data_IF_097186629756
#
_entry.id   IF_097186629756
#
_cell.length_a   1.000
_cell.length_b   1.000
_cell.length_c   1.000
_cell.angle_alpha   90.00
_cell.angle_beta   90.00
_cell.angle_gamma   90.00
#
_symmetry.space_group_name_H-M   'P 1'
#
loop_
_entity.id
_entity.type
_entity.pdbx_description
1 polymer ?
#
# COMPACT_ATOMS: atom_id res chain seq x y z
N UNK A 1 2.87 24.18 -6.84
CA UNK A 1 4.34 23.05 -7.37
C UNK A 1 3.48 22.35 -8.12
N UNK A 2 4.01 21.29 -9.38
CA UNK A 2 2.98 20.41 -10.02
C UNK A 2 3.52 19.53 -9.99
N UNK A 3 2.54 18.26 -9.61
CA UNK A 3 2.86 16.97 -9.65
C UNK A 3 2.61 15.94 -10.26
N UNK A 4 2.73 14.74 -10.72
CA UNK A 4 2.08 13.65 -10.63
C UNK A 4 1.84 12.65 -9.93
N UNK A 5 0.67 11.96 -9.95
CA UNK A 5 0.73 10.79 -9.24
C UNK A 5 0.14 9.73 -10.09
N UNK A 6 0.60 8.41 -10.25
CA UNK A 6 0.45 7.51 -10.88
C UNK A 6 -0.20 6.14 -9.69
N UNK A 7 -1.08 5.55 -10.38
CA UNK A 7 -1.81 4.76 -9.68
C UNK A 7 -3.07 5.44 -8.81
N UNK A 8 -3.60 6.56 -9.46
CA UNK A 8 -4.42 7.81 -8.35
C UNK A 8 -5.88 7.29 -8.08
N UNK A 9 -6.14 6.33 -9.15
CA UNK A 9 -7.41 5.59 -8.82
C UNK A 9 -7.44 4.73 -7.82
N UNK A 10 -6.43 4.13 -7.33
CA UNK A 10 -6.05 2.90 -6.35
C UNK A 10 -6.03 3.73 -5.05
N UNK A 11 -6.38 2.96 -3.71
CA UNK A 11 -6.41 3.69 -2.17
C UNK A 11 -5.54 4.30 -1.73
N UNK A 12 -3.74 4.44 -2.50
CA UNK A 12 -3.09 5.27 -1.32
C UNK A 12 -2.52 6.30 -2.60
N UNK A 13 -3.14 5.85 -3.76
CA UNK A 13 -2.97 6.86 -5.07
C UNK A 13 -3.94 7.93 -4.47
N UNK A 14 -5.36 8.12 -3.97
CA UNK A 14 -6.35 8.64 -3.92
C UNK A 14 -6.19 9.80 -3.23
N UNK A 15 -5.67 9.34 -1.64
CA UNK A 15 -5.40 9.87 -0.59
C UNK A 15 -4.42 10.92 -0.85
N UNK A 16 -2.97 10.30 -1.43
CA UNK A 16 -1.83 11.30 -2.45
C UNK A 16 -2.81 12.45 -2.97
N UNK A 17 -3.41 12.65 -3.76
CA UNK A 17 -4.00 13.55 -5.00
C UNK A 17 -5.14 14.01 -3.70
N UNK A 18 -5.79 13.74 -2.84
CA UNK A 18 -6.47 14.50 -2.22
C UNK A 18 -5.79 15.36 -1.23
N UNK A 19 -4.31 14.59 -0.80
CA UNK A 19 -3.61 15.53 -0.42
C UNK A 19 -2.57 16.81 -0.50
N UNK A 20 -2.28 16.59 -2.19
CA UNK A 20 -1.41 17.42 -2.69
C UNK A 20 -2.67 18.85 -3.32
N UNK A 21 -3.67 17.89 -3.16
CA UNK A 21 -4.65 19.50 -4.00
C UNK A 21 -4.98 20.02 -2.69
N UNK A 22 -4.94 19.64 -1.43
CA UNK A 22 -5.36 20.29 -0.09
C UNK A 22 -4.07 21.07 0.18
N UNK A 23 -3.00 20.84 -0.76
CA UNK A 23 -1.11 21.72 0.02
C UNK A 23 -1.55 22.67 -1.32
N UNK A 24 -2.82 23.06 -2.40
CA UNK A 24 -2.72 23.90 -3.33
C UNK A 24 -2.05 23.45 -4.84
N UNK A 25 -1.32 22.44 -4.70
CA UNK A 25 -0.48 21.86 -5.78
C UNK A 25 -1.41 22.04 -6.82
N UNK A 26 -0.96 22.01 -8.39
CA UNK A 26 -1.55 21.62 -9.65
C UNK A 26 -1.30 19.76 -9.85
N UNK A 27 -2.55 19.06 -10.07
CA UNK A 27 -2.19 17.58 -9.88
C UNK A 27 -2.55 16.74 -11.02
N UNK A 28 -1.68 15.86 -11.82
CA UNK A 28 -1.92 15.33 -12.96
C UNK A 28 -2.03 13.66 -12.03
N UNK A 29 -3.32 13.40 -12.23
CA UNK A 29 -3.54 12.18 -11.71
C UNK A 29 -4.23 10.64 -12.78
N UNK A 30 -3.19 10.26 -13.05
CA UNK A 30 -3.67 8.64 -13.73
C UNK A 30 -3.37 7.32 -13.27
N UNK A 31 -4.36 6.95 -13.61
CA UNK A 31 -4.73 5.41 -13.88
C UNK A 31 -4.98 4.17 -14.71
N UNK A 32 -4.99 3.05 -14.32
CA UNK A 32 -5.32 2.13 -15.91
C UNK A 32 -6.76 2.41 -15.59
N UNK A 33 -6.96 1.80 -14.45
CA UNK A 33 -8.96 1.71 -14.15
C UNK A 33 -9.66 3.16 -14.70
N UNK A 34 -10.75 3.24 -15.73
CA UNK A 34 -11.71 4.39 -15.64
C UNK A 34 -12.12 5.06 -14.82
N UNK A 35 -12.19 6.53 -14.46
CA UNK A 35 -12.68 7.47 -13.57
C UNK A 35 -13.69 6.85 -12.38
N UNK A 36 -14.52 6.31 -13.21
CA UNK A 36 -15.68 5.71 -12.43
C UNK A 36 -15.93 4.61 -11.23
N UNK A 37 -14.12 4.01 -11.53
CA UNK A 37 -14.15 2.68 -10.94
C UNK A 37 -13.14 3.14 -9.82
N UNK A 38 -12.61 4.85 -9.38
CA UNK A 38 -11.58 5.11 -8.98
C UNK A 38 -12.16 5.15 -7.56
N UNK A 39 -11.85 4.49 -6.49
CA UNK A 39 -12.25 4.78 -4.80
C UNK A 39 -12.24 6.07 -4.24
N UNK A 40 -11.73 7.06 -5.04
CA UNK A 40 -11.95 8.39 -4.54
C UNK A 40 -12.16 9.12 -6.25
N UNK A 41 -13.05 9.78 -6.19
CA UNK A 41 -13.48 10.88 -7.32
C UNK A 41 -13.07 12.58 -6.69
N UNK A 42 -12.37 13.32 -7.78
CA UNK A 42 -12.37 14.64 -7.36
C UNK A 42 -13.16 14.83 -8.60
N UNK A 43 -13.35 16.31 -8.31
CA UNK A 43 -14.44 17.58 -9.46
C UNK A 43 -13.55 17.90 -9.90
N UNK A 44 -13.81 18.50 -11.23
CA UNK A 44 -13.02 18.85 -12.46
C UNK A 44 -12.45 20.18 -11.69
N UNK A 45 -11.42 20.75 -11.68
CA UNK A 45 -10.65 21.86 -11.07
C UNK A 45 -9.55 22.56 -12.45
N UNK A 46 -9.20 23.78 -12.07
CA UNK A 46 -8.25 24.45 -13.15
C UNK A 46 -6.90 23.61 -12.18
N UNK A 47 -6.32 22.98 -11.43
CA UNK A 47 -5.29 22.51 -10.43
C UNK A 47 -5.71 21.48 -10.77
N UNK A 48 -6.59 20.69 -11.46
CA UNK A 48 -6.68 18.94 -11.24
C UNK A 48 -7.65 18.27 -12.50
N UNK A 49 -6.32 17.72 -13.17
CA UNK A 49 -6.51 16.94 -14.50
C UNK A 49 -6.21 15.35 -14.35
N UNK A 50 -7.44 14.67 -14.07
CA UNK A 50 -7.23 13.07 -13.87
C UNK A 50 -7.85 12.56 -15.34
N UNK A 51 -7.06 11.63 -15.35
CA UNK A 51 -7.27 10.67 -16.81
C UNK A 51 -6.89 9.45 -16.61
N UNK A 52 -7.77 8.36 -17.37
CA UNK A 52 -7.45 6.85 -18.19
C UNK A 52 -5.77 7.02 -18.67
N UNK A 53 -5.04 6.40 -17.83
CA UNK A 53 -3.85 5.98 -18.77
C UNK A 53 -3.38 5.04 -17.91
N UNK A 54 -2.55 3.83 -18.64
CA UNK A 54 -1.62 2.59 -18.41
C UNK A 54 -0.47 3.17 -18.40
N UNK A 55 0.32 2.72 -17.36
CA UNK A 55 1.59 3.01 -17.47
C UNK A 55 2.66 2.36 -18.14
N UNK A 56 2.06 1.02 -18.16
CA UNK A 56 3.23 0.38 -18.90
C UNK A 56 3.06 0.66 -20.99
N UNK A 57 2.25 1.64 -21.06
CA UNK A 57 2.14 2.45 -22.54
C UNK A 57 3.01 3.75 -22.80
N UNK A 58 4.71 3.20 -23.00
CA UNK A 58 5.28 4.74 -23.35
C UNK A 58 4.65 6.32 -23.49
N UNK A 59 3.68 6.54 -24.16
CA UNK A 59 3.30 7.67 -24.42
C UNK A 59 2.83 8.38 -22.94
N UNK A 60 1.72 7.65 -22.38
CA UNK A 60 1.67 8.09 -20.79
C UNK A 60 2.44 8.15 -20.05
N UNK A 61 3.45 7.45 -20.39
CA UNK A 61 4.84 7.79 -19.08
C UNK A 61 4.96 9.25 -19.76
N UNK A 62 5.14 9.23 -21.18
CA UNK A 62 5.67 10.61 -21.12
C UNK A 62 4.46 12.09 -20.84
N UNK A 63 3.56 11.73 -21.01
CA UNK A 63 2.37 12.80 -20.36
C UNK A 63 2.50 12.74 -18.52
N UNK A 64 2.83 11.79 -18.01
CA UNK A 64 3.20 11.86 -16.36
C UNK A 64 4.15 12.70 -16.46
N UNK A 65 5.51 12.39 -16.86
CA UNK A 65 6.98 12.76 -17.06
C UNK A 65 6.53 14.97 -16.92
N UNK A 66 6.06 14.88 -17.77
CA UNK A 66 6.23 16.16 -18.94
C UNK A 66 6.00 17.23 -17.72
N UNK A 67 6.94 18.16 -17.87
CA UNK A 67 6.61 19.48 -17.26
C UNK A 67 6.29 19.39 -15.58
N UNK A 68 6.38 18.30 -14.94
CA UNK A 68 6.24 18.07 -13.46
C UNK A 68 7.28 18.45 -12.68
N UNK A 69 7.73 18.88 -11.33
CA UNK A 69 8.18 19.20 -10.20
C UNK A 69 8.60 17.21 -9.38
N UNK A 70 7.06 16.81 -9.27
CA UNK A 70 7.61 15.32 -8.41
C UNK A 70 6.81 14.90 -9.25
N UNK A 71 6.84 12.80 -9.50
CA UNK A 71 5.93 12.09 -9.59
C UNK A 71 6.05 11.01 -8.58
N UNK A 72 4.81 11.06 -8.04
CA UNK A 72 4.75 9.92 -6.79
C UNK A 72 4.12 9.12 -7.63
N UNK A 73 4.81 7.81 -7.73
CA UNK A 73 4.68 6.67 -8.52
C UNK A 73 3.86 5.30 -7.75
N UNK A 74 3.09 5.06 -7.80
CA UNK A 74 1.91 4.30 -7.04
C UNK A 74 1.30 2.93 -7.82
N UNK A 75 2.25 3.44 -9.43
CA UNK A 75 0.84 2.38 -10.29
C UNK A 75 2.03 0.78 -10.06
N UNK A 76 0.96 0.03 -10.11
CA UNK A 76 1.43 -1.36 -9.98
C UNK A 76 0.41 -2.15 -10.02
N UNK A 77 0.63 -3.70 -10.54
CA UNK A 77 -0.24 -5.07 -9.97
C UNK A 77 -0.20 -5.48 -9.16
N UNK A 78 -0.88 -5.27 -7.80
CA UNK A 78 -0.45 -5.89 -6.91
C UNK A 78 -2.08 -6.49 -5.95
N UNK A 79 -2.30 -6.84 -4.70
CA UNK A 79 -3.15 -7.58 -4.07
C UNK A 79 -3.02 -7.72 -2.90
N UNK A 80 -3.91 -8.70 -2.10
CA UNK A 80 -3.77 -8.81 -0.41
C UNK A 80 -2.68 -10.35 -1.24
N UNK A 81 -2.45 -11.25 -0.35
CA UNK A 81 -1.72 -12.27 -0.35
C UNK A 81 -2.46 -13.29 -1.10
N UNK A 82 -3.72 -13.61 -1.38
CA UNK A 82 -4.33 -14.38 -1.81
C UNK A 82 -4.08 -13.53 -3.48
N UNK A 83 -4.33 -12.44 -3.75
CA UNK A 83 -3.97 -12.07 -5.02
C UNK A 83 -2.86 -12.15 -5.29
N UNK A 84 -1.87 -11.71 -5.14
CA UNK A 84 0.23 -11.67 -5.40
C UNK A 84 0.18 -13.28 -6.02
N UNK A 85 -0.39 -14.64 -4.48
CA UNK A 85 -0.21 -15.77 -4.82
C UNK A 85 -0.96 -16.48 -6.24
N UNK A 86 -1.74 -15.96 -6.43
CA UNK A 86 -2.58 -16.32 -7.90
C UNK A 86 -2.18 -15.63 -9.13
N UNK A 87 -1.15 -14.43 -8.40
CA UNK A 87 -1.23 -13.91 -10.26
C UNK A 87 0.45 -13.43 -10.16
N UNK A 88 1.83 -14.27 -9.96
CA UNK A 88 2.61 -14.01 -10.16
C UNK A 88 3.33 -13.17 -11.36
N UNK A 89 2.50 -13.99 -12.67
CA UNK A 89 3.43 -13.31 -13.65
C UNK A 89 2.84 -11.60 -14.02
N UNK A 90 1.71 -11.71 -13.75
CA UNK A 90 1.35 -9.86 -13.63
C UNK A 90 1.83 -9.35 -12.81
N UNK A 91 2.27 -9.19 -11.46
CA UNK A 91 2.74 -8.86 -10.65
C UNK A 91 4.04 -8.58 -10.91
N UNK A 92 4.76 -9.62 -11.81
CA UNK A 92 6.07 -9.42 -11.77
C UNK A 92 6.38 -8.45 -13.36
N UNK A 93 4.90 -8.92 -14.33
CA UNK A 93 5.22 -7.98 -15.02
C UNK A 93 5.28 -6.18 -15.69
N UNK A 94 4.31 -5.86 -14.07
CA UNK A 94 4.23 -4.74 -13.84
C UNK A 94 5.58 -3.70 -13.72
N UNK A 95 6.68 -4.64 -13.27
CA UNK A 95 7.97 -3.76 -13.77
C UNK A 95 8.19 -3.71 -14.97
N UNK A 96 7.56 -3.35 -15.97
CA UNK A 96 7.34 -2.71 -17.28
C UNK A 96 6.98 -1.12 -16.91
N UNK A 97 6.05 -0.79 -16.15
CA UNK A 97 5.75 0.43 -15.77
C UNK A 97 7.30 1.24 -15.00
N UNK A 98 7.80 0.67 -14.24
CA UNK A 98 8.89 1.56 -13.63
C UNK A 98 10.16 1.58 -15.08
N UNK A 99 10.42 0.60 -16.01
CA UNK A 99 11.35 0.67 -16.97
C UNK A 99 10.89 1.61 -17.98
N UNK A 100 9.47 1.92 -18.16
CA UNK A 100 9.04 3.27 -18.99
C UNK A 100 8.94 4.58 -18.64
N UNK A 101 8.76 4.28 -17.33
CA UNK A 101 9.23 6.00 -16.55
C UNK A 101 10.48 6.50 -16.41
N UNK A 102 11.58 5.09 -15.70
CA UNK A 102 12.81 5.86 -16.04
C UNK A 102 12.85 6.54 -17.10
N UNK A 103 12.80 5.82 -18.48
CA UNK A 103 12.58 6.14 -19.70
C UNK A 103 12.55 7.52 -19.98
N UNK A 104 11.37 7.56 -19.76
CA UNK A 104 10.78 8.87 -19.95
C UNK A 104 11.53 9.99 -19.12
N UNK A 105 11.49 9.43 -17.90
CA UNK A 105 12.91 10.57 -16.64
C UNK A 105 13.65 11.22 -17.48
N UNK A 106 14.49 10.08 -18.74
CA UNK A 106 15.84 9.92 -18.91
C UNK A 106 15.93 10.95 -19.85
N UNK A 107 14.91 11.07 -20.55
CA UNK A 107 14.24 12.18 -22.13
C UNK A 107 13.75 13.37 -21.44
N UNK A 108 13.36 13.76 -20.51
CA UNK A 108 12.13 14.55 -20.21
C UNK A 108 13.66 15.77 -19.46
N UNK A 109 13.03 17.19 -20.18
CA UNK A 109 13.83 18.29 -19.54
C UNK A 109 13.88 18.75 -18.14
N UNK A 110 12.64 18.10 -17.19
CA UNK A 110 12.59 19.04 -15.99
C UNK A 110 13.40 18.13 -15.02
N UNK A 111 13.48 17.27 -15.38
CA UNK A 111 13.82 15.72 -14.51
C UNK A 111 13.73 15.76 -12.90
N UNK A 112 12.24 15.27 -13.08
CA UNK A 112 11.47 15.47 -11.54
C UNK A 112 11.80 14.66 -10.59
N UNK A 113 11.89 14.95 -9.34
CA UNK A 113 11.98 14.11 -8.11
C UNK A 113 11.04 13.06 -8.21
N UNK A 114 11.11 11.57 -7.97
CA UNK A 114 10.46 10.54 -8.22
C UNK A 114 10.34 10.54 -6.61
N UNK A 115 8.97 9.79 -6.51
CA UNK A 115 8.89 9.23 -5.04
C UNK A 115 8.56 7.80 -5.72
N UNK A 116 9.05 6.42 -5.16
CA UNK A 116 8.60 5.33 -5.30
C UNK A 116 8.17 4.54 -4.08
N UNK A 117 6.92 3.92 -4.62
CA UNK A 117 6.07 3.07 -3.80
C UNK A 117 7.18 1.84 -3.16
N UNK A 118 7.45 1.15 -2.69
CA UNK A 118 8.03 -0.08 -2.52
C UNK A 118 7.60 -0.53 -1.35
N UNK A 119 7.54 -2.30 -1.16
CA UNK A 119 6.95 -2.91 -0.14
C UNK A 119 7.54 -3.68 1.05
N UNK A 120 7.21 -3.92 2.23
CA UNK A 120 7.73 -4.95 3.23
C UNK A 120 7.90 -5.82 2.36
N UNK A 121 7.50 -6.74 1.19
CA UNK A 121 7.16 -7.86 0.77
C UNK A 121 9.10 -7.82 -0.25
N UNK A 122 10.10 -7.29 -0.36
CA UNK A 122 11.23 -6.96 -0.67
C UNK A 122 12.31 -7.94 0.09
N UNK A 123 11.95 -8.08 1.78
CA UNK A 123 12.57 -8.69 2.65
C UNK A 123 13.02 -10.06 2.38
N UNK A 124 13.92 -10.76 3.00
CA UNK A 124 14.12 -11.27 2.95
C UNK A 124 13.17 -12.54 3.76
N UNK A 125 12.77 -14.03 3.02
CA UNK A 125 11.65 -14.33 3.83
C UNK A 125 11.91 -15.60 5.14
N UNK A 126 13.48 -16.03 5.11
CA UNK A 126 14.22 -16.31 5.81
C UNK A 126 13.99 -16.28 7.37
N UNK A 127 14.05 -14.86 7.39
CA UNK A 127 14.04 -13.60 8.77
C UNK A 127 12.82 -13.58 9.26
N UNK A 128 11.75 -14.03 8.38
CA UNK A 128 9.92 -14.14 8.86
C UNK A 128 9.27 -15.42 9.16
N UNK A 129 10.07 -16.16 9.70
CA UNK A 129 9.22 -18.10 9.84
C UNK A 129 8.84 -18.55 10.99
N UNK A 130 8.95 -17.01 11.83
CA UNK A 130 8.41 -17.36 13.19
C UNK A 130 7.69 -15.89 13.65
N UNK A 131 6.47 -16.94 14.56
CA UNK A 131 5.32 -16.28 14.68
C UNK A 131 5.01 -16.17 16.52
N UNK A 132 6.25 -16.50 16.89
CA UNK A 132 6.22 -16.13 18.43
C UNK A 132 6.47 -15.14 18.92
N UNK A 133 6.92 -14.47 18.01
CA UNK A 133 7.37 -12.89 18.41
C UNK A 133 6.90 -12.09 17.18
N UNK A 134 7.50 -10.32 17.38
CA UNK A 134 7.44 -9.58 16.48
C UNK A 134 9.03 -9.43 15.21
N UNK A 135 8.67 -9.71 14.56
CA UNK A 135 9.89 -9.60 13.38
C UNK A 135 10.13 -8.37 13.04
N UNK A 136 11.22 -7.49 13.75
CA UNK A 136 11.59 -6.36 13.23
C UNK A 136 12.61 -5.81 12.11
N UNK A 137 11.75 -5.42 10.71
CA UNK A 137 13.00 -6.00 9.65
C UNK A 137 13.51 -4.33 9.11
N UNK A 138 14.37 -4.46 9.38
CA UNK A 138 15.45 -3.06 8.96
C UNK A 138 15.40 -3.05 7.43
N UNK A 139 15.85 -2.00 7.31
CA UNK A 139 16.10 -1.36 5.85
C UNK A 139 17.08 -2.52 4.60
N UNK A 140 18.28 -3.07 5.71
CA UNK A 140 19.17 -4.11 5.18
C UNK A 140 19.15 -5.73 5.12
N UNK A 141 17.70 -5.67 5.73
CA UNK A 141 17.05 -7.28 6.09
C UNK A 141 16.43 -7.57 4.21
N UNK A 142 16.45 -6.59 3.48
CA UNK A 142 15.85 -7.17 2.14
C UNK A 142 17.35 -7.74 1.52
N UNK A 143 18.42 -8.00 1.86
CA UNK A 143 19.77 -8.54 1.23
C UNK A 143 20.35 -9.22 2.35
N UNK A 144 20.87 -10.34 1.95
CA UNK A 144 21.22 -11.25 0.68
C UNK A 144 19.31 -11.00 -0.01
N UNK A 145 18.87 -11.21 -1.68
CA UNK A 145 17.58 -11.36 -2.00
C UNK A 145 17.14 -12.49 -1.52
N UNK A 146 16.08 -12.63 -0.73
CA UNK A 146 14.76 -14.05 -0.82
C UNK A 146 13.59 -13.25 -0.71
N UNK A 147 12.54 -12.64 -1.41
CA UNK A 147 11.19 -12.93 -1.50
C UNK A 147 10.56 -13.35 -1.27
N UNK A 148 9.80 -13.65 -0.48
CA UNK A 148 8.41 -15.06 -0.67
C UNK A 148 7.66 -14.79 -2.15
N UNK A 149 7.53 -13.70 -2.72
CA UNK A 149 6.74 -13.27 -4.05
C UNK A 149 7.69 -13.00 -5.02
N UNK A 150 7.39 -13.35 -6.21
CA UNK A 150 7.81 -12.59 -7.45
C UNK A 150 7.57 -11.26 -7.58
N UNK A 151 6.16 -10.59 -6.50
CA UNK A 151 6.13 -9.19 -6.73
C UNK A 151 7.19 -8.38 -5.66
N UNK A 152 7.07 -9.42 -4.60
CA UNK A 152 8.80 -9.12 -3.58
C UNK A 152 9.97 -8.63 -4.71
N UNK A 153 10.22 -9.62 -5.43
CA UNK A 153 11.46 -9.48 -5.64
C UNK A 153 11.24 -8.43 -7.12
N UNK A 154 10.14 -8.68 -7.73
CA UNK A 154 9.95 -7.37 -9.36
C UNK A 154 10.14 -6.03 -7.81
N UNK A 155 9.72 -5.52 -6.83
CA UNK A 155 9.81 -4.59 -6.12
C UNK A 155 11.44 -3.87 -5.92
N UNK A 156 12.07 -5.14 -5.52
CA UNK A 156 13.29 -5.12 -5.11
C UNK A 156 14.46 -4.47 -6.22
N UNK A 157 13.95 -5.58 -6.99
CA UNK A 157 14.49 -4.65 -8.74
C UNK A 157 14.42 -3.64 -8.70
N UNK A 158 13.16 -2.76 -8.75
CA UNK A 158 12.76 -1.81 -9.01
C UNK A 158 13.50 -0.77 -8.17
N UNK A 159 13.64 -1.22 -6.89
CA UNK A 159 14.49 -0.24 -6.12
C UNK A 159 15.75 0.17 -6.18
N UNK A 160 16.68 -0.99 -7.12
CA UNK A 160 17.84 -1.09 -7.77
C UNK A 160 18.14 -0.34 -8.95
N UNK A 161 16.95 -0.21 -9.96
CA UNK A 161 16.92 0.68 -10.95
C UNK A 161 16.66 2.27 -10.63
N UNK A 162 15.56 2.40 -9.56
CA UNK A 162 15.53 3.98 -9.20
C UNK A 162 16.91 4.11 -8.51
N UNK A 163 17.51 3.31 -8.04
CA UNK A 163 18.80 3.89 -7.24
C UNK A 163 19.86 4.18 -8.24
N UNK A 164 20.37 3.57 -8.92
CA UNK A 164 21.17 3.75 -10.33
C UNK A 164 20.74 4.80 -11.04
N UNK A 165 19.19 5.29 -11.10
CA UNK A 165 18.61 6.20 -11.71
C UNK A 165 19.21 7.70 -10.74
N UNK A 166 19.03 8.02 -9.56
CA UNK A 166 19.80 8.74 -9.08
C UNK A 166 21.00 8.54 -8.83
N UNK A 167 21.85 7.60 -8.42
CA UNK A 167 23.58 7.36 -8.58
C UNK A 167 23.92 8.04 -9.74
N UNK A 168 23.91 7.36 -11.30
CA UNK A 168 24.66 7.69 -12.56
C UNK A 168 23.89 9.08 -13.07
N UNK A 169 22.36 9.51 -12.68
CA UNK A 169 22.14 10.80 -13.46
C UNK A 169 21.37 12.13 -12.84
N UNK A 170 21.79 11.53 -11.50
CA UNK A 170 21.44 12.43 -10.64
C UNK A 170 20.11 13.41 -10.72
N UNK A 171 19.12 12.20 -10.62
CA UNK A 171 17.25 12.03 -10.80
C UNK A 171 17.56 12.24 -9.31
N UNK A 172 16.39 13.30 -8.57
CA UNK A 172 16.44 12.97 -6.91
C UNK A 172 15.68 11.41 -6.68
N UNK A 173 15.42 11.00 -5.79
CA UNK A 173 14.89 9.61 -5.71
C UNK A 173 14.37 9.48 -4.05
N UNK A 174 13.03 9.27 -3.82
CA UNK A 174 12.91 8.81 -2.36
C UNK A 174 12.51 7.89 -2.93
N UNK A 175 12.73 6.38 -1.42
CA UNK A 175 11.94 5.06 -1.81
C UNK A 175 11.88 4.98 -0.64
N UNK A 176 9.77 4.49 -0.41
CA UNK A 176 9.50 3.93 0.65
C UNK A 176 9.01 2.71 0.69
N UNK A 177 9.53 1.43 1.73
CA UNK A 177 8.71 0.42 1.88
C UNK A 177 7.36 0.46 2.57
N UNK A 178 6.40 0.65 1.70
CA UNK A 178 5.40 -0.06 2.69
C UNK A 178 4.82 -0.92 3.40
N UNK A 179 4.74 -1.15 5.34
CA UNK A 179 4.29 -1.88 5.77
C UNK A 179 2.60 -2.32 5.69
N UNK A 180 1.99 -3.00 5.01
CA UNK A 180 0.21 -3.01 5.37
C UNK A 180 -0.49 -1.86 5.78
N UNK A 181 -0.23 -0.83 4.68
CA UNK A 181 -1.80 0.37 5.03
C UNK A 181 -2.46 0.11 4.70
N UNK A 182 -3.55 0.44 5.52
CA UNK A 182 -4.91 0.25 5.75
C UNK A 182 -5.91 1.72 5.84
N UNK A 183 -6.61 1.86 5.87
CA UNK A 183 -7.88 2.88 5.66
C UNK A 183 -8.98 3.27 5.08
N UNK A 184 -9.88 3.46 4.87
CA UNK A 184 -11.08 3.83 3.74
C UNK A 184 -10.67 4.27 2.49
N UNK A 185 -11.71 4.04 1.53
CA UNK A 185 -11.58 4.42 0.33
C UNK A 185 -10.52 3.49 -0.34
N UNK A 186 -10.44 2.12 0.19
CA UNK A 186 -9.86 1.06 -0.52
C UNK A 186 -10.55 -0.04 -0.98
N UNK A 187 -9.69 -1.15 -2.01
CA UNK A 187 -10.28 -2.89 -2.28
C UNK A 187 -11.04 -3.02 -0.49
N UNK A 188 -11.72 -3.58 -0.52
CA UNK A 188 -12.80 -4.55 0.62
C UNK A 188 -13.08 -5.66 0.15
N UNK A 189 -13.50 -5.55 -0.74
CA UNK A 189 -14.77 -7.10 -1.21
C UNK A 189 -13.85 -7.73 -2.73
N UNK A 190 -13.17 -7.16 -3.60
CA UNK A 190 -12.60 -7.54 -4.50
C UNK A 190 -11.66 -8.58 -5.01
N UNK A 191 -10.54 -9.62 -3.96
CA UNK A 191 -10.16 -10.03 -3.71
C UNK A 191 -8.79 -9.92 -3.72
N UNK A 192 -8.58 -8.17 -3.53
CA UNK A 192 -7.68 -7.81 -3.62
C UNK A 192 -6.88 -7.32 -2.09
N UNK A 193 -8.60 -7.00 -1.58
CA UNK A 193 -8.32 -6.62 0.16
C UNK A 193 -7.03 -7.04 0.83
N UNK A 194 -6.60 -6.03 1.42
CA UNK A 194 -5.59 -6.68 2.66
C UNK A 194 -6.61 -7.37 4.01
N UNK A 195 -5.73 -7.96 4.86
CA UNK A 195 -5.94 -8.07 6.34
C UNK A 195 -7.33 -7.40 6.84
N UNK A 196 -6.66 -5.65 6.83
CA UNK A 196 -7.76 -4.99 7.52
C UNK A 196 -9.36 -4.51 7.35
N UNK A 197 -9.63 -4.88 6.01
CA UNK A 197 -10.69 -4.59 5.04
C UNK A 197 -11.20 -5.73 4.95
N UNK A 198 -10.98 -6.76 4.55
CA UNK A 198 -11.08 -8.03 4.81
C UNK A 198 -11.67 -8.94 5.87
N UNK A 199 -11.04 -8.52 6.98
CA UNK A 199 -11.68 -8.76 8.07
C UNK A 199 -12.92 -7.82 8.65
N UNK A 200 -12.86 -6.75 8.30
CA UNK A 200 -14.40 -5.96 8.49
C UNK A 200 -15.23 -6.77 7.64
N UNK A 201 -14.81 -7.04 6.13
CA UNK A 201 -15.89 -7.55 5.16
C UNK A 201 -16.85 -8.58 6.02
N UNK A 202 -15.74 -9.41 7.05
CA UNK A 202 -15.90 -10.77 6.71
C UNK A 202 -17.00 -10.80 8.40
N UNK A 203 -16.79 -10.31 9.06
CA UNK A 203 -17.34 -9.64 10.23
C UNK A 203 -19.00 -9.14 10.02
N UNK A 204 -19.04 -7.90 9.01
CA UNK A 204 -20.37 -7.45 8.97
C UNK A 204 -21.32 -8.72 7.63
N UNK A 205 -20.07 -9.31 7.12
CA UNK A 205 -21.50 -10.37 6.53
C UNK A 205 -21.52 -11.71 7.75
N UNK A 206 -20.84 -11.81 8.97
CA UNK A 206 -20.96 -12.57 9.78
C UNK A 206 -22.39 -12.10 10.51
N UNK A 207 -22.23 -10.55 11.07
CA UNK A 207 -22.97 -10.08 11.91
C UNK A 207 -24.49 -9.64 10.95
N UNK A 208 -24.55 -10.02 9.53
CA UNK A 208 -25.63 -9.64 8.93
C UNK A 208 -26.24 -11.00 8.23
N UNK A 209 -26.29 -12.12 9.16
CA UNK A 209 -26.45 -13.35 8.72
C UNK A 209 -25.80 -13.89 7.09
N UNK A 210 -24.93 -13.41 6.44
CA UNK A 210 -24.62 -13.68 5.21
C UNK A 210 -23.80 -15.20 5.82
N UNK A 211 -22.89 -15.27 6.43
CA UNK A 211 -21.99 -15.53 6.51
C UNK A 211 -22.70 -16.59 8.46
N UNK A 212 -22.29 -18.29 8.76
CA UNK A 212 -22.57 -18.13 9.71
C UNK A 212 -21.36 -18.19 10.35
N UNK A 213 -20.59 -18.15 10.01
CA UNK A 213 -18.80 -17.98 10.84
C UNK A 213 -17.82 -17.13 10.02
N UNK A 214 -16.69 -16.81 10.80
CA UNK A 214 -15.77 -16.06 10.05
C UNK A 214 -14.46 -16.64 9.70
N UNK A 215 -14.60 -17.00 8.61
CA UNK A 215 -13.16 -17.88 7.93
C UNK A 215 -11.72 -16.98 8.01
N UNK A 216 -10.73 -17.81 9.13
CA UNK A 216 -9.46 -17.22 9.18
C UNK A 216 -8.66 -17.82 8.43
N UNK A 217 -7.70 -17.41 7.64
CA UNK A 217 -6.64 -18.61 6.84
C UNK A 217 -5.72 -18.47 7.73
N UNK A 218 -4.90 -19.97 7.80
CA UNK A 218 -4.03 -20.50 8.54
C UNK A 218 -4.48 -20.55 9.59
N UNK A 219 -3.62 -20.46 11.19
CA UNK A 219 -4.09 -20.99 12.30
C UNK A 219 -4.45 -19.56 13.29
N UNK A 220 -4.55 -18.35 12.89
CA UNK A 220 -4.77 -16.96 13.06
C UNK A 220 -3.53 -16.15 14.05
N UNK A 221 -2.35 -16.63 14.26
CA UNK A 221 -0.97 -16.75 14.48
C UNK A 221 -0.41 -16.04 14.03
N UNK A 222 -0.50 -15.85 12.99
CA UNK A 222 1.09 -14.43 11.52
C UNK A 222 0.08 -13.48 12.24
N UNK A 223 1.55 -12.66 12.29
CA UNK A 223 2.22 -11.22 13.28
C UNK A 223 2.17 -10.51 11.95
N UNK A 224 1.70 -9.36 12.15
CA UNK A 224 1.80 -8.16 11.06
C UNK A 224 1.34 -6.62 11.86
N UNK A 225 2.08 -5.59 11.55
CA UNK A 225 2.00 -4.09 11.67
C UNK A 225 1.19 -3.63 10.72
N UNK A 226 0.16 -2.82 11.20
CA UNK A 226 -0.72 -1.90 10.00
C UNK A 226 -0.31 -0.58 10.31
N UNK A 227 -0.19 -0.03 9.37
CA UNK A 227 -0.18 2.16 9.24
C UNK A 227 -1.36 2.17 8.81
N UNK A 228 -2.15 3.28 9.25
CA UNK A 228 -3.31 3.96 8.91
C UNK A 228 -2.53 5.00 7.69
N UNK A 229 -3.61 5.02 6.90
CA UNK A 229 -3.47 6.12 5.51
C UNK A 229 -2.90 7.24 5.93
N UNK A 230 -3.37 7.64 6.84
CA UNK A 230 -3.16 9.66 7.25
C UNK A 230 -1.76 9.48 7.52
N UNK A 231 -1.35 8.88 8.74
CA UNK A 231 0.14 8.78 8.84
C UNK A 231 1.19 8.34 7.70
N UNK A 232 1.01 7.36 6.77
CA UNK A 232 1.84 7.15 5.55
C UNK A 232 1.79 8.73 4.61
N UNK A 233 0.40 9.04 4.62
CA UNK A 233 0.25 10.39 3.89
C UNK A 233 1.22 11.46 4.31
N UNK A 234 1.15 11.65 5.44
CA UNK A 234 2.63 12.14 6.13
C UNK A 234 3.65 12.02 6.01
N UNK A 235 4.46 10.92 6.10
CA UNK A 235 5.41 10.12 6.06
C UNK A 235 5.78 10.39 4.81
N UNK A 236 4.97 10.02 3.58
CA UNK A 236 5.58 10.14 2.10
C UNK A 236 5.62 11.89 1.88
N UNK A 237 5.01 12.62 2.33
CA UNK A 237 5.19 14.16 1.90
C UNK A 237 6.46 14.57 2.83
N UNK A 238 6.82 13.88 3.65
CA UNK A 238 8.18 14.25 4.86
C UNK A 238 9.30 13.87 4.22
N UNK A 239 8.95 12.29 3.57
CA UNK A 239 10.30 12.00 3.35
C UNK A 239 10.69 12.82 1.70
N UNK A 240 9.58 13.24 0.81
CA UNK A 240 10.25 13.73 -0.20
C UNK A 240 10.20 15.35 -0.32
N UNK A 241 9.89 15.97 1.02
CA UNK A 241 10.65 17.43 1.10
C UNK A 241 11.54 17.05 1.87
N UNK A 242 12.15 16.77 2.27
CA UNK A 242 13.33 16.15 2.77
C UNK A 242 14.54 15.71 1.68
N UNK A 243 13.70 15.29 1.07
CA UNK A 243 14.51 14.44 -0.29
C UNK A 243 15.10 13.38 0.02
N UNK A 244 15.13 12.66 1.23
CA UNK A 244 15.35 11.28 1.69
C UNK A 244 15.48 10.42 0.14
N UNK A 245 16.58 10.13 0.03
CA UNK A 245 16.55 8.85 -1.43
C UNK A 245 16.00 7.80 -0.60
N UNK A 246 16.19 6.79 0.59
CA UNK A 246 15.95 5.61 0.68
C UNK A 246 16.77 4.70 0.31
N UNK A 247 16.37 3.45 0.46
CA UNK A 247 14.90 2.64 1.00
C UNK A 247 14.74 2.88 2.36
N UNK A 248 13.52 3.67 2.37
CA UNK A 248 12.93 3.70 3.81
C UNK A 248 11.51 2.97 4.59
N UNK A 249 12.05 2.30 5.76
CA UNK A 249 10.57 1.53 6.07
C UNK A 249 9.61 2.90 6.52
N UNK A 250 8.31 2.65 5.68
CA UNK A 250 7.26 3.45 6.57
C UNK A 250 6.01 2.53 6.88
N UNK A 251 5.71 2.04 8.40
CA UNK A 251 4.97 1.38 8.90
C UNK A 251 4.45 1.67 9.99
N UNK A 252 4.40 0.60 10.78
CA UNK A 252 4.33 0.21 12.62
C UNK A 252 5.05 -0.86 12.79
N UNK A 253 5.82 -0.37 14.22
CA UNK A 253 6.80 -1.73 14.75
C UNK A 253 5.62 -2.15 16.08
N UNK A 254 4.16 -1.89 15.74
CA UNK A 254 3.20 -2.67 16.76
C UNK A 254 2.60 -3.60 15.73
N UNK A 255 3.02 -4.97 16.02
CA UNK A 255 2.75 -6.13 15.57
C UNK A 255 1.79 -6.41 16.56
N UNK A 256 0.50 -7.28 15.48
CA UNK A 256 -0.71 -7.86 16.04
C UNK A 256 -0.78 -8.85 15.08
N UNK A 257 -1.15 -9.83 16.00
CA UNK A 257 -1.89 -11.36 15.37
C UNK A 257 -3.03 -11.28 14.18
N UNK A 258 -3.56 -11.99 13.33
CA UNK A 258 -4.61 -11.63 12.14
C UNK A 258 -5.49 -12.34 13.25
N UNK A 259 -5.98 -13.35 14.17
CA UNK A 259 -6.60 -13.44 15.36
C UNK A 259 -6.99 -12.18 15.82
N UNK A 260 -6.38 -11.24 16.69
CA UNK A 260 -6.51 -10.35 17.16
C UNK A 260 -7.30 -9.40 16.19
N UNK A 261 -6.93 -9.04 15.05
CA UNK A 261 -7.52 -8.21 14.24
C UNK A 261 -9.01 -8.62 13.83
N UNK A 262 -9.36 -10.18 13.77
CA UNK A 262 -10.42 -10.15 13.69
C UNK A 262 -11.25 -10.15 14.85
N UNK A 263 -11.09 -10.24 16.25
CA UNK A 263 -11.70 -9.68 17.59
C UNK A 263 -11.14 -8.75 17.89
N UNK A 264 -11.12 -7.59 17.71
CA UNK A 264 -10.79 -6.44 17.31
C UNK A 264 -11.83 -5.68 16.42
N UNK A 265 -12.34 -6.42 15.56
CA UNK A 265 -13.17 -5.89 14.67
C UNK A 265 -14.68 -6.15 15.20
N UNK A 266 -14.78 -7.57 15.91
CA UNK A 266 -16.47 -8.09 16.58
C UNK A 266 -16.19 -6.85 17.46
N UNK A 267 -15.35 -6.76 18.30
CA UNK A 267 -15.50 -5.43 19.33
C UNK A 267 -15.54 -4.08 18.71
N UNK A 268 -15.63 -3.71 18.00
CA UNK A 268 -15.78 -2.55 17.29
C UNK A 268 -17.20 -2.29 16.51
N UNK A 269 -18.00 -3.88 16.52
CA UNK A 269 -19.30 -3.95 15.86
C UNK A 269 -20.04 -4.65 16.88
N UNK A 270 -19.42 -4.54 18.10
CA UNK A 270 -20.52 -4.85 18.86
C UNK A 270 -21.15 -6.24 19.44
N UNK A 271 -20.13 -6.96 18.92
CA UNK A 271 -20.60 -8.47 18.71
C UNK A 271 -20.16 -9.51 19.68
N UNK A 272 -20.69 -10.36 19.89
CA UNK A 272 -20.02 -11.49 20.75
C UNK A 272 -19.74 -12.85 20.21
N UNK A 273 -18.22 -12.66 20.78
CA UNK A 273 -17.45 -14.11 20.36
C UNK A 273 -18.11 -15.42 21.09
N UNK A 274 -18.50 -16.23 20.44
CA UNK A 274 -18.62 -17.57 20.32
C UNK A 274 -17.73 -18.62 20.13
N UNK A 275 -17.93 -20.20 20.56
CA UNK A 275 -16.79 -20.91 20.52
C UNK A 275 -17.07 -21.41 18.40
N UNK A 276 -18.65 -21.04 18.06
CA UNK A 276 -18.58 -21.43 16.58
C UNK A 276 -18.05 -20.07 15.76
N UNK A 277 -17.75 -18.84 16.53
CA UNK A 277 -17.36 -17.57 15.16
C UNK A 277 -16.28 -17.91 14.64
N UNK A 278 -15.33 -19.01 14.67
CA UNK A 278 -14.29 -18.63 13.98
C UNK A 278 -14.33 -19.87 13.13
N UNK A 279 -13.83 -20.06 11.84
CA UNK A 279 -13.72 -21.25 11.05
C UNK A 279 -11.93 -21.11 10.73
N UNK A 280 -11.22 -21.48 10.90
CA UNK A 280 -9.69 -22.05 10.33
C UNK A 280 -8.82 -22.61 9.46
N UNK A 281 -8.98 -22.08 8.37
CA UNK A 281 -8.45 -22.41 7.10
C UNK A 281 -6.96 -22.53 6.87
N UNK A 282 -6.46 -24.14 7.51
CA UNK A 282 -4.89 -24.18 7.58
C UNK A 282 -4.55 -24.34 6.55
N UNK A 283 -5.09 -24.56 4.91
CA UNK A 283 -4.45 -24.79 3.72
C UNK A 283 -4.13 -23.12 3.05
N UNK A 284 -5.00 -22.54 3.56
CA UNK A 284 -5.00 -21.19 2.47
C UNK A 284 -3.69 -20.63 3.04
N UNK A 285 -3.41 -19.90 1.67
CA UNK A 285 -2.57 -18.85 1.30
C UNK A 285 -2.23 -18.28 2.91
N UNK A 286 -1.41 -18.13 3.46
CA UNK A 286 -1.00 -17.18 4.97
C UNK A 286 0.09 -16.12 4.57
N UNK A 287 1.56 -16.55 3.71
CA UNK A 287 2.57 -15.62 3.60
C UNK A 287 3.22 -16.11 4.52
N UNK A 288 4.30 -15.31 5.38
CA UNK A 288 5.21 -15.53 5.81
C UNK A 288 4.61 -15.11 7.39
N UNK A 289 5.72 -15.89 8.40
CA UNK A 289 4.93 -15.51 9.87
C UNK A 289 4.69 -14.74 10.74
N UNK A 290 5.88 -13.83 10.77
CA UNK A 290 5.82 -12.36 11.15
C UNK A 290 6.43 -11.46 10.38
N UNK A 291 6.19 -10.06 10.10
CA UNK A 291 6.24 -9.07 9.07
C UNK A 291 6.15 -7.62 9.50
N UNK A 292 6.49 -7.15 10.81
CA UNK A 292 6.37 -5.84 11.18
C UNK A 292 7.72 -4.78 10.86
N UNK A 293 7.51 -3.52 11.18
CA UNK A 293 8.47 -2.47 10.25
C UNK A 293 9.54 -2.36 11.44
N UNK A 294 10.69 -2.30 11.99
CA UNK A 294 11.66 -1.48 12.03
C UNK A 294 11.55 -0.12 11.78
N UNK A 295 11.63 0.93 11.92
CA UNK A 295 10.95 2.39 11.96
C UNK A 295 12.23 3.30 12.57
N UNK A 296 13.33 2.76 12.94
CA UNK A 296 14.63 3.32 13.61
C UNK A 296 15.25 4.64 12.55
N UNK A 297 15.29 3.93 11.34
CA UNK A 297 15.91 4.80 10.18
C UNK A 297 14.87 6.16 9.97
N UNK A 298 14.03 6.31 9.69
CA UNK A 298 12.58 6.93 9.36
C UNK A 298 12.75 8.02 10.54
N UNK A 299 12.38 7.41 11.57
CA UNK A 299 12.58 8.63 12.89
C UNK A 299 13.56 9.11 13.25
N UNK A 300 14.98 8.84 12.73
CA UNK A 300 16.08 9.29 13.05
C UNK A 300 16.12 10.32 11.62
N UNK A 301 16.02 10.28 10.64
CA UNK A 301 16.05 11.03 9.56
C UNK A 301 14.98 12.25 9.26
N UNK A 302 13.69 12.31 9.73
CA UNK A 302 12.70 12.81 9.72
C UNK A 302 11.50 12.83 11.11
N UNK A 303 11.89 12.57 11.60
CA UNK A 303 11.40 12.14 13.46
C UNK A 303 9.55 12.54 12.94
N UNK A 304 9.57 11.06 12.20
CA UNK A 304 7.82 10.64 12.08
C UNK A 304 7.96 9.10 12.75
N UNK A 305 6.47 9.00 13.36
CA UNK A 305 6.29 7.68 13.69
C UNK A 305 4.73 8.07 13.18
N UNK A 306 4.36 6.65 13.33
CA UNK A 306 2.35 6.46 13.18
C UNK A 306 1.97 7.34 14.83
N UNK A 307 0.99 7.99 14.51
CA UNK A 307 0.64 8.92 15.12
C UNK A 307 -1.14 8.16 15.81
N UNK A 308 -1.83 7.27 15.01
CA UNK A 308 -3.03 6.77 14.69
C UNK A 308 -2.95 5.28 14.94
N UNK A 309 -3.39 5.17 16.51
CA UNK A 309 -3.42 3.52 17.09
C UNK A 309 -4.58 2.90 15.95
N UNK A 310 -3.74 1.70 15.78
CA UNK A 310 -4.70 0.42 15.24
C UNK A 310 -6.40 0.55 15.58
N UNK A 311 -6.96 0.67 16.93
CA UNK A 311 -7.74 0.30 17.11
C UNK A 311 -9.06 1.67 16.85
N UNK A 312 -8.21 2.91 16.42
CA UNK A 312 -8.97 4.52 16.17
C UNK A 312 -8.96 4.24 14.58
N UNK A 313 -7.53 3.85 14.04
CA UNK A 313 -7.88 3.64 12.90
C UNK A 313 -8.79 2.35 11.48
N UNK A 314 -8.99 1.41 12.47
CA UNK A 314 -10.23 0.47 11.81
C UNK A 314 -11.45 0.90 12.59
N UNK A 315 -11.92 1.50 13.76
CA UNK A 315 -13.10 2.14 14.01
C UNK A 315 -13.45 2.90 12.52
N UNK A 316 -12.48 3.79 12.10
CA UNK A 316 -12.43 4.76 11.14
C UNK A 316 -12.99 4.41 9.75
N UNK A 317 -12.18 3.20 9.53
CA UNK A 317 -12.16 2.37 8.25
C UNK A 317 -13.32 1.26 8.16
N UNK A 318 -13.72 0.80 9.48
CA UNK A 318 -15.20 -0.05 10.00
C UNK A 318 -16.34 0.69 9.33
N UNK A 319 -16.61 1.74 9.90
CA UNK A 319 -17.63 3.08 9.29
C UNK A 319 -17.62 3.20 7.92
N UNK A 320 -16.22 3.20 7.26
CA UNK A 320 -16.81 3.68 5.83
C UNK A 320 -16.95 2.11 5.37
N UNK A 321 -16.02 1.39 5.30
CA UNK A 321 -16.79 -0.14 4.83
C UNK A 321 -18.02 -0.72 5.15
N UNK A 322 -18.50 -0.41 6.60
CA UNK A 322 -20.08 -0.36 6.67
C UNK A 322 -20.74 0.39 6.46
N UNK A 323 -20.79 1.20 5.89
CA UNK A 323 -21.65 2.70 4.61
C UNK A 323 -21.86 1.84 3.44
N UNK A 324 -20.39 1.87 2.87
CA UNK A 324 -20.32 0.75 1.56
C UNK A 324 -21.01 -0.11 1.61
N UNK A 325 -20.81 -1.42 2.40
CA UNK A 325 -21.61 -2.41 2.44
C UNK A 325 -23.09 -2.42 2.34
N UNK A 326 -23.59 -1.59 3.42
CA UNK A 326 -25.24 -1.21 3.40
C UNK A 326 -25.53 -0.55 2.02
N UNK A 327 -25.23 0.22 1.70
CA UNK A 327 -25.36 0.49 0.13
C UNK A 327 -25.42 -0.44 -0.94
N UNK A 328 -25.06 -1.58 -1.24
CA UNK A 328 -24.96 -2.61 -1.93
C UNK A 328 -25.89 -3.58 -1.34
N UNK A 329 -26.88 -3.63 -0.03
CA UNK A 329 -27.52 -4.53 0.31
C UNK A 329 -28.80 -3.97 0.58
N UNK A 330 -28.88 -2.16 0.10
CA UNK A 330 -30.12 -1.83 -0.78
C UNK A 330 -30.78 -2.10 -1.64
#
# INVERSE_FOLDING_TARGET
MKVSVTGAGGFIGGHLVKSCLDLGYEVKAYDKKPKNEWYQRFKKADNYYGKKGDMTNPQITDSVTQGVNIIYNLAEDMGGIGYCHNNHLMTGLSGKIHINLIESILKSETKPHVFYSSSACVYNDSLQSDDSQDTMLKESDAWPAHPDLLYGLNKLYCEELYRYLNKEFGIPVTIARFHNVYGPHGSWKDGREKAPAASIRKVLEYVSMKSDHIEIWGDGKQRRSFVYIDDVIIGVHKLVNNKIQGPVNLGSSQGVTIQYLHDLVMKISDTEIIDSTYEYKLNAPQGVKSRNSDNTLIKQLIDWEPSIKLEDGMKKTFKWIEKEFNKENK
#
